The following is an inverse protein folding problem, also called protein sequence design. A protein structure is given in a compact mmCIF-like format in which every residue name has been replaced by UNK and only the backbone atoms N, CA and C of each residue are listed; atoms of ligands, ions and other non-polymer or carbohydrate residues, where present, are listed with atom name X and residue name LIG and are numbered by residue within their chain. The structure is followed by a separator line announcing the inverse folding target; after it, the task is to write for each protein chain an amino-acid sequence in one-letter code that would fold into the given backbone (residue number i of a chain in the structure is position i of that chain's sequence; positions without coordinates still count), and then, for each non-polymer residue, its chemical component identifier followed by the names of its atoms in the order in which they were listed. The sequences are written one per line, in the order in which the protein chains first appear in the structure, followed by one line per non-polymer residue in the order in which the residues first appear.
data_IF_010863311570
#
_entry.id   IF_010863311570
#
_cell.length_a   1.000
_cell.length_b   1.000
_cell.length_c   1.000
_cell.angle_alpha   90.00
_cell.angle_beta   90.00
_cell.angle_gamma   90.00
#
_symmetry.space_group_name_H-M   'P 1'
#
loop_
_entity.id
_entity.type
_entity.pdbx_description
1 polymer ?
#
# COMPACT_ATOMS: atom_id res chain seq x y z
N UNK A 1 -11.95 17.04 -4.33
CA UNK A 1 -12.28 15.71 -3.91
C UNK A 1 -10.85 15.05 -3.49
N UNK A 2 -9.94 14.64 -4.70
CA UNK A 2 -8.85 13.99 -4.30
C UNK A 2 -7.83 14.62 -2.56
N UNK A 3 -7.86 15.50 -2.50
CA UNK A 3 -7.16 16.07 -1.15
C UNK A 3 -7.90 15.73 0.05
N UNK A 4 -9.31 15.44 0.04
CA UNK A 4 -10.19 14.77 1.28
C UNK A 4 -9.95 13.42 1.29
N UNK A 5 -9.87 12.68 0.15
CA UNK A 5 -9.80 10.92 -0.15
C UNK A 5 -7.79 11.15 0.70
N UNK A 6 -7.10 11.97 -0.21
CA UNK A 6 -5.79 11.49 0.53
C UNK A 6 -5.40 12.00 2.09
N UNK A 7 -5.96 12.78 2.46
CA UNK A 7 -6.15 12.91 3.89
C UNK A 7 -6.46 11.83 4.84
N UNK A 8 -7.63 10.72 4.28
CA UNK A 8 -7.63 10.11 5.39
C UNK A 8 -7.03 8.54 5.12
N UNK A 9 -5.89 8.49 4.30
CA UNK A 9 -4.48 8.03 4.49
C UNK A 9 -3.99 8.25 5.30
N UNK A 10 -3.26 7.59 6.34
CA UNK A 10 -2.37 7.47 7.14
C UNK A 10 -0.51 8.41 6.45
N UNK A 11 -0.55 7.94 5.59
CA UNK A 11 0.67 8.23 4.28
C UNK A 11 -0.46 9.33 3.67
N UNK A 12 -0.52 10.47 3.93
CA UNK A 12 -1.49 11.97 3.39
C UNK A 12 -1.61 11.88 1.72
N UNK A 13 -1.29 11.01 1.02
CA UNK A 13 -1.46 11.14 -0.77
C UNK A 13 -2.30 10.13 -1.56
N UNK A 14 -2.65 10.62 -2.15
CA UNK A 14 -3.05 9.18 -3.46
C UNK A 14 -2.09 7.77 -4.01
N UNK A 15 -2.61 6.80 -3.84
CA UNK A 15 -1.62 6.03 -4.40
C UNK A 15 -1.13 6.07 -5.69
N UNK A 16 -0.46 5.86 -6.57
CA UNK A 16 0.03 5.76 -7.74
C UNK A 16 0.41 4.33 -8.17
N UNK A 17 -0.01 4.20 -9.39
CA UNK A 17 0.12 2.81 -10.00
C UNK A 17 1.47 2.08 -10.07
N UNK A 18 2.73 3.22 -9.77
CA UNK A 18 3.80 2.69 -8.84
C UNK A 18 3.92 1.81 -8.06
N UNK A 19 3.35 2.77 -7.13
CA UNK A 19 2.75 2.07 -5.70
C UNK A 19 2.53 0.82 -5.54
N UNK A 20 1.54 0.01 -6.20
CA UNK A 20 1.35 -1.06 -6.61
C UNK A 20 2.31 -1.95 -7.56
N UNK A 21 2.86 -1.66 -8.57
CA UNK A 21 3.34 -1.98 -9.35
C UNK A 21 5.23 -2.33 -8.60
N UNK A 22 5.36 -1.76 -7.58
CA UNK A 22 6.55 -1.56 -7.15
C UNK A 22 6.64 -3.14 -5.77
N UNK A 23 5.61 -3.21 -5.72
CA UNK A 23 4.94 -4.51 -4.41
C UNK A 23 5.12 -5.88 -5.27
N UNK A 24 4.50 -5.74 -6.64
CA UNK A 24 4.65 -6.92 -7.56
C UNK A 24 5.76 -7.03 -7.98
N UNK A 25 6.66 -6.35 -8.39
CA UNK A 25 7.90 -6.14 -9.11
C UNK A 25 8.80 -7.04 -7.58
N UNK A 26 8.73 -6.61 -6.56
CA UNK A 26 9.19 -7.48 -5.64
C UNK A 26 9.05 -8.59 -4.97
N UNK A 27 7.68 -8.91 -5.43
CA UNK A 27 6.85 -10.68 -5.49
C UNK A 27 7.87 -11.27 -6.43
N UNK A 28 7.42 -11.11 -7.44
CA UNK A 28 8.45 -11.32 -8.71
C UNK A 28 9.88 -11.61 -8.81
N UNK A 29 10.46 -11.31 -7.63
CA UNK A 29 12.07 -11.44 -7.23
C UNK A 29 12.20 -12.48 -6.93
N UNK A 30 13.21 -13.08 -7.18
CA UNK A 30 13.75 -13.87 -6.27
C UNK A 30 14.06 -14.09 -4.49
N UNK A 31 14.21 -12.15 -4.31
CA UNK A 31 13.89 -11.98 -2.92
C UNK A 31 12.71 -12.57 -2.08
N UNK A 32 11.72 -12.61 -2.67
CA UNK A 32 10.29 -13.20 -2.30
C UNK A 32 10.10 -14.49 -2.48
N UNK A 33 10.94 -15.17 -2.39
CA UNK A 33 11.01 -16.82 -2.64
C UNK A 33 10.51 -17.55 -1.52
N UNK A 34 10.34 -16.82 -0.10
CA UNK A 34 9.44 -17.54 0.95
C UNK A 34 8.22 -16.64 1.53
N UNK A 35 7.65 -15.94 0.45
CA UNK A 35 6.21 -15.68 0.62
C UNK A 35 5.17 -16.00 -0.02
N UNK A 36 4.29 -16.94 0.46
CA UNK A 36 2.96 -17.03 -0.22
C UNK A 36 2.08 -17.00 0.33
N UNK A 37 0.47 -16.98 -0.41
CA UNK A 37 -0.65 -16.96 0.42
C UNK A 37 -0.92 -15.67 1.22
N UNK A 38 -0.38 -14.91 1.11
CA UNK A 38 -0.43 -13.52 1.75
C UNK A 38 -1.91 -12.37 1.07
N UNK A 39 -2.14 -11.42 1.89
CA UNK A 39 -3.01 -10.47 1.51
C UNK A 39 -2.00 -9.36 1.52
N UNK A 40 -1.31 -8.77 1.14
CA UNK A 40 -0.64 -7.32 1.21
C UNK A 40 -1.33 -6.31 0.73
N UNK A 41 -1.69 -4.95 2.10
CA UNK A 41 -2.63 -4.12 1.31
C UNK A 41 -1.12 -3.07 1.10
N UNK A 42 -1.75 -2.50 -0.19
CA UNK A 42 -0.45 -1.07 -1.00
C UNK A 42 -1.81 0.10 -1.02
N UNK A 43 -1.74 0.50 0.22
CA UNK A 43 -3.09 1.60 0.27
C UNK A 43 -2.41 3.24 1.42
N UNK A 44 -1.34 2.82 1.61
CA UNK A 44 -0.96 4.17 2.65
C UNK A 44 -1.03 3.78 3.96
N UNK A 45 -1.66 2.61 3.90
CA UNK A 45 -2.07 2.42 5.80
C UNK A 45 -3.70 2.50 5.75
N UNK A 46 -4.27 2.74 4.68
CA UNK A 46 -6.07 3.11 5.06
C UNK A 46 -6.86 2.23 5.84
N UNK A 47 -6.50 0.68 4.97
CA UNK A 47 -7.09 -0.23 5.67
C UNK A 47 -6.75 -0.52 7.00
N UNK A 48 -5.64 -0.56 7.74
CA UNK A 48 -4.74 -1.38 8.66
C UNK A 48 -4.05 -0.24 10.02
N UNK A 49 -3.97 0.64 9.60
CA UNK A 49 -3.35 1.85 10.69
C UNK A 49 -4.82 2.80 11.23
N UNK A 50 -4.51 2.75 12.24
CA UNK A 50 -5.34 3.17 13.28
C UNK A 50 -4.93 5.01 13.50
N UNK A 51 -5.51 5.77 12.42
CA UNK A 51 -5.20 7.09 12.65
C UNK A 51 -5.66 7.58 13.83
N UNK A 52 -4.95 8.39 14.47
CA UNK A 52 -5.08 8.57 16.07
C UNK A 52 -6.89 9.51 16.05
N UNK A 53 -7.93 9.14 16.36
CA UNK A 53 -9.00 10.09 17.05
C UNK A 53 -8.83 11.14 17.86
#
# INVERSE_FOLDING_TARGET
MADAIAKQHPIPRLGEGEDAAALADFLLSEQAGWITGQIMAVDGGRSTVRSRG
#
